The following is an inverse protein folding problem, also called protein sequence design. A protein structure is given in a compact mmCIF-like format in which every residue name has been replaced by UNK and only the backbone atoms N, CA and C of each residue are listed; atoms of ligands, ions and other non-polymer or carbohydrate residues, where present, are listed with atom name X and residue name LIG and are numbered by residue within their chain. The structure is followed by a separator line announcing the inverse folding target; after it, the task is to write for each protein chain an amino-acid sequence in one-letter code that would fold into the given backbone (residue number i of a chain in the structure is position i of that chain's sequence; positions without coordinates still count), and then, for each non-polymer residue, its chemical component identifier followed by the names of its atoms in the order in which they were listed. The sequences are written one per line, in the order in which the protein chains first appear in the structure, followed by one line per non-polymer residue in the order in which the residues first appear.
data_IF_498340156927
#
_entry.id   IF_498340156927
#
_cell.length_a   1.000
_cell.length_b   1.000
_cell.length_c   1.000
_cell.angle_alpha   90.00
_cell.angle_beta   90.00
_cell.angle_gamma   90.00
#
_symmetry.space_group_name_H-M   'P 1'
#
loop_
_entity.id
_entity.type
_entity.pdbx_description
1 polymer ?
#
# COMPACT_ATOMS: atom_id res chain seq x y z
N UNK A 1 9.35 7.86 -12.49
CA UNK A 1 9.42 8.15 -13.99
C UNK A 1 7.89 6.92 -14.56
N UNK A 2 7.07 8.34 -14.47
CA UNK A 2 5.55 6.68 -15.30
C UNK A 2 5.99 6.36 -16.56
N UNK A 3 5.09 5.71 -16.47
CA UNK A 3 5.25 4.58 -18.28
C UNK A 3 3.80 3.97 -18.35
N UNK A 4 3.29 3.93 -19.69
CA UNK A 4 1.91 3.43 -19.38
C UNK A 4 2.25 1.77 -19.44
N UNK A 5 1.73 1.09 -18.15
CA UNK A 5 1.34 -0.54 -18.06
C UNK A 5 2.95 -0.29 -17.14
N UNK A 6 2.92 0.06 -16.69
CA UNK A 6 4.04 0.01 -15.21
C UNK A 6 3.15 -0.58 -14.39
N UNK A 7 3.86 -1.40 -13.91
CA UNK A 7 3.54 -2.36 -12.42
C UNK A 7 3.92 -2.07 -10.92
N UNK A 8 3.35 -1.68 -9.97
CA UNK A 8 3.71 -1.30 -8.83
C UNK A 8 3.98 -2.61 -7.86
N UNK A 9 4.55 -2.91 -7.31
CA UNK A 9 4.69 -4.38 -6.04
C UNK A 9 4.94 -3.25 -4.62
N UNK A 10 3.85 -4.23 -3.76
CA UNK A 10 4.17 -3.66 -1.91
C UNK A 10 4.47 -5.07 -1.98
N UNK A 11 5.17 -5.22 -1.03
CA UNK A 11 5.67 -6.24 0.41
C UNK A 11 5.48 -6.36 1.27
N UNK A 12 5.05 -7.15 2.53
CA UNK A 12 4.99 -6.91 3.60
C UNK A 12 5.86 -8.39 4.01
N UNK A 13 6.81 -8.22 4.63
CA UNK A 13 7.47 -9.68 5.14
C UNK A 13 7.05 -9.92 6.83
N UNK A 14 6.53 -8.98 7.47
CA UNK A 14 5.84 -9.36 8.46
C UNK A 14 4.43 -8.93 9.15
N UNK A 15 3.71 -9.77 8.13
CA UNK A 15 2.22 -9.08 7.93
C UNK A 15 1.54 -10.29 9.32
N UNK A 16 0.34 -10.01 9.68
CA UNK A 16 -0.21 -10.10 10.57
C UNK A 16 -2.06 -10.49 9.93
N UNK A 17 -2.75 -11.52 9.95
CA UNK A 17 -3.95 -11.62 9.44
C UNK A 17 -4.96 -10.98 9.97
N UNK A 18 -5.40 -10.38 9.15
CA UNK A 18 -6.89 -9.58 9.61
C UNK A 18 -5.86 -7.87 9.83
N UNK A 19 -4.70 -7.40 9.30
CA UNK A 19 -4.24 -6.31 8.95
C UNK A 19 -4.41 -5.75 7.59
N UNK A 20 -4.77 -4.58 7.73
CA UNK A 20 -5.21 -3.70 6.69
C UNK A 20 -4.37 -2.84 5.90
N UNK A 21 -4.20 -2.91 4.46
CA UNK A 21 -2.88 -2.21 3.72
C UNK A 21 -4.01 -1.61 2.85
N UNK A 22 -3.22 -0.47 2.93
CA UNK A 22 -4.19 0.92 1.84
C UNK A 22 -3.07 1.52 1.07
N UNK A 23 -3.74 1.37 -0.39
CA UNK A 23 -2.84 2.12 -1.11
C UNK A 23 -3.23 3.35 -1.21
N UNK A 24 -2.23 4.70 -1.11
CA UNK A 24 -3.06 5.79 -1.40
C UNK A 24 -2.47 6.74 -2.28
N UNK A 25 -2.81 7.40 -3.24
CA UNK A 25 -2.88 8.40 -4.02
C UNK A 25 -3.09 10.07 -4.01
N UNK A 26 -2.90 11.10 -4.60
CA UNK A 26 -3.13 12.16 -4.36
C UNK A 26 -4.44 12.75 -3.98
N UNK A 27 -5.45 11.63 -4.77
CA UNK A 27 -6.99 11.95 -4.23
C UNK A 27 -7.55 10.87 -3.42
N UNK A 28 -6.46 10.10 -2.77
CA UNK A 28 -6.84 9.61 -1.02
C UNK A 28 -6.70 8.27 -1.60
N UNK A 29 -6.98 7.23 -0.71
CA UNK A 29 -7.32 5.64 -0.17
C UNK A 29 -7.82 5.42 -1.73
N UNK A 30 -7.03 4.79 -2.70
CA UNK A 30 -7.34 4.03 -3.63
C UNK A 30 -7.63 2.43 -3.90
N UNK A 31 -7.26 2.43 -3.03
CA UNK A 31 -7.23 0.41 -2.69
C UNK A 31 -7.13 0.10 -1.51
N UNK A 32 -7.85 -1.08 -0.79
CA UNK A 32 -7.93 -2.11 0.43
C UNK A 32 -7.70 -3.22 0.13
N UNK A 33 -6.52 -3.73 1.07
CA UNK A 33 -5.80 -4.89 0.85
C UNK A 33 -6.56 -5.65 2.89
N UNK A 34 -7.27 -6.64 2.66
CA UNK A 34 -7.17 -7.11 3.95
C UNK A 34 -6.09 -8.49 4.43
N UNK A 35 -5.59 -8.62 4.72
CA UNK A 35 -4.39 -9.88 4.98
C UNK A 35 -4.99 -11.20 5.35
N UNK A 36 -4.84 -11.70 4.52
CA UNK A 36 -5.31 -13.36 4.61
C UNK A 36 -4.76 -14.45 6.15
N UNK A 37 -3.44 -14.36 6.15
CA UNK A 37 -2.33 -15.07 6.54
C UNK A 37 -1.31 -14.03 7.46
N UNK A 38 -0.84 -14.63 8.59
CA UNK A 38 0.63 -14.23 9.14
C UNK A 38 1.49 -14.56 8.02
N UNK A 39 2.98 -14.13 7.81
CA UNK A 39 4.29 -14.20 6.73
C UNK A 39 4.23 -12.91 6.32
N UNK A 40 4.97 -13.93 4.48
CA UNK A 40 5.28 -12.54 4.09
C UNK A 40 3.95 -12.58 2.62
N UNK A 41 3.55 -11.07 2.27
CA UNK A 41 2.56 -11.02 1.15
C UNK A 41 2.86 -10.08 0.56
N UNK A 42 2.46 -10.37 -0.81
CA UNK A 42 3.09 -9.63 -1.75
C UNK A 42 1.44 -8.33 -2.66
N UNK A 43 1.41 -7.28 -3.13
CA UNK A 43 0.22 -7.25 -3.77
C UNK A 43 0.94 -6.44 -4.64
N UNK A 44 0.36 -6.39 -5.77
CA UNK A 44 0.45 -5.79 -7.63
C UNK A 44 -0.81 -4.40 -7.44
N UNK A 45 -0.37 -3.65 -8.25
CA UNK A 45 -1.39 -2.24 -8.60
C UNK A 45 -0.98 -1.53 -9.93
N UNK A 46 -1.87 -1.54 -10.55
CA UNK A 46 -1.79 -1.09 -12.19
C UNK A 46 -0.89 0.53 -11.58
N UNK A 47 -0.03 1.17 -12.18
CA UNK A 47 0.65 2.27 -12.14
C UNK A 47 0.10 3.63 -13.14
N UNK A 48 -1.02 4.62 -12.32
CA UNK A 48 -1.33 5.54 -13.30
C UNK A 48 -0.83 6.88 -13.12
N UNK A 49 -0.98 7.59 -14.03
CA UNK A 49 -0.27 8.85 -13.91
C UNK A 49 -1.38 9.45 -12.52
N UNK A 50 -0.04 9.48 -11.78
CA UNK A 50 0.01 10.06 -10.39
C UNK A 50 1.03 10.90 -9.81
N UNK A 51 0.78 11.78 -8.86
CA UNK A 51 1.69 12.57 -8.42
C UNK A 51 3.13 11.28 -7.72
N UNK A 52 2.28 10.67 -6.55
CA UNK A 52 2.58 10.10 -5.87
C UNK A 52 1.55 8.60 -5.79
N UNK A 53 2.38 7.70 -4.90
CA UNK A 53 1.91 6.68 -4.37
C UNK A 53 2.37 6.53 -2.90
N UNK A 54 1.79 6.16 -1.95
CA UNK A 54 2.50 5.69 -0.35
C UNK A 54 1.46 4.65 -0.29
N UNK A 55 2.16 4.01 0.86
CA UNK A 55 0.96 2.81 1.94
C UNK A 55 0.87 3.13 3.02
N UNK A 56 -0.16 2.66 3.71
CA UNK A 56 -0.42 2.61 4.80
C UNK A 56 -0.92 1.30 5.32
N UNK A 57 -0.41 0.85 6.47
CA UNK A 57 -0.55 -0.91 7.09
C UNK A 57 -1.53 -0.25 8.67
N UNK A 58 -2.54 -0.77 8.41
CA UNK A 58 -3.53 -0.53 10.06
C UNK A 58 -3.75 -2.18 10.80
N UNK A 59 -3.35 -1.95 11.78
CA UNK A 59 -3.31 -3.43 12.62
C UNK A 59 -4.42 -3.14 13.72
N UNK A 60 -4.95 -4.18 14.20
CA UNK A 60 -6.04 -3.91 15.13
C UNK A 60 -5.41 -4.72 16.54
N UNK A 61 -5.05 -3.98 17.50
CA UNK A 61 -4.51 -4.51 18.74
C UNK A 61 -5.67 -3.77 19.81
N UNK A 62 -6.07 -4.77 20.23
CA UNK A 62 -7.04 -4.95 21.44
C UNK A 62 -8.49 -3.72 21.32
N UNK A 63 -8.72 -4.29 20.13
CA UNK A 63 -10.13 -3.83 19.49
C UNK A 63 -9.82 -2.36 19.16
N UNK A 64 -8.32 -1.90 18.94
CA UNK A 64 -8.14 -0.49 18.42
C UNK A 64 -7.55 -0.60 17.10
N UNK A 65 -7.79 0.05 16.19
CA UNK A 65 -7.48 0.39 14.24
C UNK A 65 -6.70 0.80 14.85
N UNK A 66 -4.97 0.89 14.82
CA UNK A 66 -3.83 1.76 14.62
C UNK A 66 -3.05 1.81 13.29
N UNK A 67 -2.47 2.72 13.08
CA UNK A 67 -1.75 3.04 12.31
C UNK A 67 -0.47 2.33 12.52
N UNK A 68 0.10 1.50 11.92
CA UNK A 68 1.46 0.47 12.47
C UNK A 68 2.21 0.99 11.61
N UNK A 69 2.54 0.67 10.18
CA UNK A 69 3.81 1.35 9.59
C UNK A 69 3.28 2.24 8.66
N UNK A 70 3.87 2.96 7.86
CA UNK A 70 3.43 3.93 6.50
C UNK A 70 4.81 3.62 5.41
N UNK A 71 4.94 4.08 4.14
CA UNK A 71 5.66 4.20 3.30
C UNK A 71 6.10 5.44 3.21
N UNK A 72 7.48 6.32 3.49
CA UNK A 72 7.41 7.40 2.21
C UNK A 72 6.70 7.65 1.15
N UNK A 73 5.94 8.83 0.94
CA UNK A 73 5.50 8.90 -0.78
C UNK A 73 6.55 8.78 -1.69
N UNK A 74 6.31 7.72 -3.34
CA UNK A 74 7.01 7.27 -3.71
C UNK A 74 6.41 8.11 -5.36
N UNK A 75 7.25 9.33 -5.39
CA UNK A 75 6.95 10.38 -6.49
C UNK A 75 7.29 9.63 -7.55
N UNK A 76 6.18 10.06 -8.72
CA UNK A 76 6.24 9.70 -9.91
C UNK A 76 7.18 11.46 -10.77
N UNK A 77 8.08 10.86 -11.39
CA UNK A 77 8.44 12.27 -12.54
C UNK A 77 7.90 11.60 -14.01
N UNK A 78 6.99 12.76 -14.68
CA UNK A 78 7.18 12.86 -16.12
C UNK A 78 7.70 13.50 -16.58
N UNK A 79 8.23 12.71 -17.37
CA UNK A 79 9.41 13.05 -18.81
C UNK A 79 8.65 13.12 -20.08
#
# INVERSE_FOLDING_TARGET
MFSEGLQGTVSLKKAKKGDRLSLINPDGVIRTWTIAHDGEVKFFFSVEKRLFYRVELYRTTLGISLLEAMTNPVYLTYS
#
